data_IF_450275434602
#
_entry.id   IF_450275434602
#
_cell.length_a   1.000
_cell.length_b   1.000
_cell.length_c   1.000
_cell.angle_alpha   90.00
_cell.angle_beta   90.00
_cell.angle_gamma   90.00
#
_symmetry.space_group_name_H-M   'P 1'
#
loop_
_entity.id
_entity.type
_entity.pdbx_description
1 polymer ?
#
# COMPACT_ATOMS: atom_id res chain seq x y z
N UNK A 1 24.19 10.34 -59.09
CA UNK A 1 23.32 9.26 -58.69
C UNK A 1 22.34 9.59 -57.80
N UNK A 2 21.13 10.32 -58.07
CA UNK A 2 19.83 9.61 -58.34
C UNK A 2 19.96 8.29 -57.06
N UNK A 3 18.62 8.32 -56.31
CA UNK A 3 17.38 8.53 -56.17
C UNK A 3 16.18 8.80 -54.99
N UNK A 4 15.89 9.76 -54.50
CA UNK A 4 13.83 10.07 -55.14
C UNK A 4 13.39 9.08 -54.30
N UNK A 5 12.58 9.87 -53.31
CA UNK A 5 10.91 9.84 -53.04
C UNK A 5 10.48 8.57 -51.84
N UNK A 6 9.40 8.57 -51.20
CA UNK A 6 8.26 8.88 -51.36
C UNK A 6 7.56 9.07 -49.93
N UNK A 7 6.72 9.72 -49.61
CA UNK A 7 5.35 10.15 -49.52
C UNK A 7 4.46 9.03 -49.23
N UNK A 8 3.84 8.89 -47.61
CA UNK A 8 2.20 8.82 -48.00
C UNK A 8 1.83 9.36 -46.71
N UNK A 9 0.74 10.31 -46.56
CA UNK A 9 0.16 10.38 -45.38
C UNK A 9 -1.09 9.85 -45.68
N UNK A 10 -2.07 9.80 -44.37
CA UNK A 10 -3.26 9.78 -44.02
C UNK A 10 -4.07 7.89 -44.52
N UNK A 11 -5.43 7.70 -44.18
CA UNK A 11 -6.37 8.73 -43.46
C UNK A 11 -7.30 8.03 -42.15
N UNK A 12 -7.72 8.88 -41.62
CA UNK A 12 -8.98 9.08 -40.56
C UNK A 12 -9.69 7.93 -41.17
N UNK A 13 -10.49 7.28 -39.89
CA UNK A 13 -11.98 6.85 -40.50
C UNK A 13 -12.68 7.21 -38.98
N UNK A 14 -13.52 8.03 -38.82
CA UNK A 14 -14.43 7.91 -38.40
C UNK A 14 -15.51 6.93 -38.87
N UNK A 15 -15.91 6.23 -38.29
CA UNK A 15 -17.34 5.25 -37.99
C UNK A 15 -18.58 5.47 -37.23
N UNK A 16 -19.56 6.98 -37.70
CA UNK A 16 -20.84 6.98 -37.00
C UNK A 16 -21.82 5.72 -37.32
N UNK A 17 -22.18 4.83 -36.04
CA UNK A 17 -23.40 4.41 -36.07
C UNK A 17 -24.65 5.16 -35.67
N UNK A 18 -25.76 4.96 -36.43
CA UNK A 18 -27.03 5.51 -35.75
C UNK A 18 -27.66 4.43 -36.03
N UNK A 19 -28.84 4.85 -35.03
CA UNK A 19 -30.13 4.34 -34.99
C UNK A 19 -30.48 2.65 -34.24
N UNK A 20 -30.87 2.63 -33.33
CA UNK A 20 -32.02 1.89 -33.30
C UNK A 20 -32.93 2.18 -31.76
N UNK A 21 -33.58 2.58 -31.57
CA UNK A 21 -34.83 2.87 -29.81
C UNK A 21 -35.92 1.83 -30.54
N UNK A 22 -35.90 0.91 -29.70
CA UNK A 22 -37.13 -0.20 -29.53
C UNK A 22 -37.05 -0.72 -28.13
N UNK A 23 -38.28 0.00 -27.70
CA UNK A 23 -38.56 -0.64 -26.08
C UNK A 23 -39.50 -1.82 -26.05
N UNK A 24 -38.90 -2.09 -25.38
CA UNK A 24 -39.64 -3.81 -25.38
C UNK A 24 -39.78 -4.06 -23.58
N UNK A 25 -40.82 -3.72 -23.44
CA UNK A 25 -41.94 -4.40 -21.73
C UNK A 25 -42.01 -5.57 -22.25
N UNK A 26 -41.64 -6.55 -21.03
CA UNK A 26 -41.28 -7.61 -20.82
C UNK A 26 -42.00 -7.43 -19.21
N UNK A 27 -43.24 -7.78 -19.02
CA UNK A 27 -43.49 -8.07 -17.26
C UNK A 27 -43.74 -9.49 -17.14
N UNK A 28 -42.85 -10.30 -16.18
CA UNK A 28 -43.12 -11.57 -16.28
C UNK A 28 -43.14 -11.46 -14.64
N UNK A 29 -44.62 -12.38 -14.05
CA UNK A 29 -45.15 -12.43 -12.95
C UNK A 29 -44.36 -13.52 -12.57
N UNK A 30 -43.63 -13.63 -11.70
CA UNK A 30 -43.49 -14.53 -10.82
C UNK A 30 -43.76 -14.30 -9.46
N UNK A 31 -44.86 -15.11 -8.41
CA UNK A 31 -45.41 -15.24 -7.08
C UNK A 31 -44.48 -15.02 -5.80
N UNK A 32 -44.82 -14.26 -5.11
CA UNK A 32 -43.92 -14.33 -3.89
C UNK A 32 -43.73 -14.91 -3.13
N UNK A 33 -42.89 -15.44 -2.91
CA UNK A 33 -41.90 -16.21 -1.34
C UNK A 33 -41.68 -15.02 -0.43
N UNK A 34 -42.74 -14.39 0.95
CA UNK A 34 -42.76 -13.56 1.25
C UNK A 34 -41.43 -14.05 2.27
N UNK A 35 -40.49 -13.61 2.28
CA UNK A 35 -38.87 -13.29 2.91
C UNK A 35 -39.19 -12.25 4.40
N UNK A 36 -39.48 -13.00 5.68
CA UNK A 36 -39.93 -11.54 6.39
C UNK A 36 -39.03 -10.44 6.28
N UNK A 37 -39.16 -8.94 6.24
CA UNK A 37 -38.74 -8.21 6.11
C UNK A 37 -37.87 -8.01 7.79
N UNK A 38 -36.35 -8.17 7.47
CA UNK A 38 -35.48 -7.89 8.30
C UNK A 38 -35.45 -6.62 8.82
N UNK A 39 -36.31 -5.61 9.78
CA UNK A 39 -36.07 -4.68 10.13
C UNK A 39 -34.36 -4.49 10.23
N UNK A 40 -33.51 -4.03 9.07
CA UNK A 40 -32.28 -3.63 9.74
C UNK A 40 -32.33 -2.20 9.76
N UNK A 41 -32.92 -1.88 10.89
CA UNK A 41 -33.15 0.14 10.80
C UNK A 41 -31.66 0.40 10.45
N UNK A 42 -31.66 1.14 9.38
CA UNK A 42 -30.67 1.89 8.06
C UNK A 42 -30.21 2.97 9.40
N UNK A 43 -29.05 2.39 10.29
CA UNK A 43 -28.58 3.18 11.44
C UNK A 43 -27.02 3.81 10.40
N UNK A 44 -27.40 4.04 9.55
CA UNK A 44 -26.16 4.04 8.42
C UNK A 44 -25.90 5.56 7.88
N UNK A 45 -26.91 6.40 7.95
CA UNK A 45 -26.50 7.68 7.64
C UNK A 45 -27.19 9.34 8.20
N UNK A 46 -27.45 8.36 9.80
CA UNK A 46 -27.44 9.75 10.74
C UNK A 46 -26.17 9.81 11.45
N UNK A 47 -25.57 8.60 11.53
CA UNK A 47 -24.30 8.86 12.71
C UNK A 47 -23.07 9.71 11.89
N UNK A 48 -23.45 9.84 10.96
CA UNK A 48 -22.30 10.26 9.71
C UNK A 48 -23.04 12.08 9.28
N UNK A 49 -23.87 12.56 9.76
CA UNK A 49 -23.86 14.17 9.86
C UNK A 49 -23.33 14.84 11.96
N UNK A 50 -22.90 14.20 12.22
CA UNK A 50 -22.86 14.37 13.82
C UNK A 50 -21.79 15.03 14.21
N UNK A 51 -20.91 15.13 13.24
CA UNK A 51 -19.32 15.46 13.16
C UNK A 51 -18.00 15.42 13.34
N UNK A 52 -18.38 13.63 13.56
CA UNK A 52 -17.52 12.65 13.80
C UNK A 52 -16.62 12.45 13.14
N UNK A 53 -15.00 13.37 13.25
CA UNK A 53 -13.92 12.19 12.68
C UNK A 53 -14.00 10.77 12.45
N UNK A 54 -14.02 10.02 11.42
CA UNK A 54 -14.02 8.78 11.27
C UNK A 54 -12.90 8.29 12.02
N UNK A 55 -12.92 7.96 13.09
CA UNK A 55 -11.41 6.96 13.57
C UNK A 55 -10.92 5.92 12.29
N UNK A 56 -10.16 6.44 12.04
CA UNK A 56 -9.21 5.01 11.05
C UNK A 56 -8.20 4.34 12.16
N UNK A 57 -8.27 3.12 12.79
CA UNK A 57 -7.74 2.46 13.31
C UNK A 57 -6.28 2.07 12.49
N UNK A 58 -5.07 2.61 13.00
CA UNK A 58 -3.62 2.51 11.93
C UNK A 58 -3.22 1.29 13.02
N UNK A 59 -3.17 0.29 12.13
CA UNK A 59 -2.30 -1.29 12.38
C UNK A 59 -1.02 -1.33 11.60
N UNK A 60 -0.42 -1.74 12.78
CA UNK A 60 1.19 -2.08 12.06
C UNK A 60 0.98 -2.90 10.66
N UNK A 61 1.58 -2.67 9.98
CA UNK A 61 1.47 -3.46 8.20
C UNK A 61 1.27 -5.06 8.75
N UNK A 62 0.74 -5.60 8.11
CA UNK A 62 0.78 -7.18 8.09
C UNK A 62 0.25 -7.46 6.65
N UNK A 63 1.21 -8.71 5.83
CA UNK A 63 0.81 -9.21 4.66
C UNK A 63 -1.04 -9.93 5.07
N UNK A 64 -1.44 -10.14 6.09
CA UNK A 64 -2.94 -11.28 6.37
C UNK A 64 -3.30 -11.21 7.58
N UNK A 65 -4.74 -10.83 8.04
CA UNK A 65 -5.33 -10.98 9.39
C UNK A 65 -4.20 -11.63 10.14
N UNK A 66 -3.76 -12.97 10.03
CA UNK A 66 -3.23 -13.42 11.19
C UNK A 66 -1.32 -13.61 11.08
N UNK A 67 -1.27 -12.99 10.29
CA UNK A 67 0.59 -13.10 9.86
C UNK A 67 1.24 -11.58 10.61
N UNK A 68 1.46 -12.37 12.12
CA UNK A 68 2.90 -12.16 12.84
C UNK A 68 4.15 -11.55 11.96
N UNK A 69 4.61 -10.29 11.94
CA UNK A 69 5.75 -10.11 11.48
C UNK A 69 6.14 -8.85 12.03
N UNK A 70 7.72 -9.15 12.28
CA UNK A 70 8.50 -8.39 12.60
C UNK A 70 8.82 -7.13 12.28
N UNK A 71 9.04 -6.28 12.75
CA UNK A 71 8.69 -4.94 12.12
C UNK A 71 10.27 -4.29 12.28
N UNK A 72 11.15 -3.57 11.14
CA UNK A 72 12.56 -3.04 11.60
C UNK A 72 12.48 -2.11 10.60
N UNK A 73 12.72 -0.32 11.48
CA UNK A 73 12.54 0.88 10.85
C UNK A 73 14.25 1.84 10.63
N UNK A 74 13.90 2.40 9.68
CA UNK A 74 15.56 3.00 9.69
C UNK A 74 15.33 4.15 9.07
N UNK A 75 16.71 4.74 8.59
CA UNK A 75 17.01 5.69 7.96
C UNK A 75 17.56 5.60 6.72
N UNK A 76 17.33 5.35 5.22
CA UNK A 76 18.35 5.23 4.48
C UNK A 76 19.41 6.63 3.95
N UNK A 77 18.58 7.88 4.61
CA UNK A 77 18.84 9.66 4.63
C UNK A 77 18.17 10.02 5.38
N UNK A 78 18.54 11.50 5.37
CA UNK A 78 17.43 12.52 5.89
C UNK A 78 16.48 12.90 5.36
N UNK A 79 15.96 12.34 4.44
CA UNK A 79 14.90 12.63 3.70
C UNK A 79 13.83 11.31 3.88
N UNK A 80 14.57 9.88 3.14
CA UNK A 80 13.89 8.76 2.98
C UNK A 80 13.63 7.65 4.11
N UNK A 81 13.39 7.19 4.51
CA UNK A 81 12.91 6.36 5.62
C UNK A 81 12.93 4.84 5.05
N UNK A 82 12.88 4.08 5.50
CA UNK A 82 12.67 2.37 5.47
C UNK A 82 11.83 1.86 6.34
N UNK A 83 11.17 1.05 6.07
CA UNK A 83 10.24 0.43 6.96
C UNK A 83 10.46 -1.05 6.15
N UNK A 84 10.78 -2.47 7.18
CA UNK A 84 11.06 -3.49 6.63
C UNK A 84 9.75 -4.77 7.26
N UNK A 85 8.93 -5.42 7.02
CA UNK A 85 8.46 -6.60 7.77
C UNK A 85 8.62 -8.05 7.31
N UNK A 86 9.09 -8.59 8.01
CA UNK A 86 9.58 -9.84 7.92
C UNK A 86 8.53 -11.20 8.66
N UNK A 87 7.99 -11.77 8.08
CA UNK A 87 7.38 -13.31 8.39
C UNK A 87 8.15 -14.25 9.46
N UNK A 88 7.96 -14.05 10.25
CA UNK A 88 8.97 -14.91 11.32
C UNK A 88 10.68 -14.81 10.79
N UNK A 89 11.57 -13.58 11.41
CA UNK A 89 12.63 -13.72 11.40
C UNK A 89 13.94 -14.61 11.57
N UNK A 90 12.99 -15.84 12.88
CA UNK A 90 14.06 -16.42 13.55
C UNK A 90 13.99 -17.95 12.65
N UNK A 91 12.66 -17.77 11.61
CA UNK A 91 12.61 -19.52 10.53
C UNK A 91 14.23 -19.37 9.84
N UNK A 92 14.19 -20.94 10.24
CA UNK A 92 15.44 -21.58 9.55
C UNK A 92 16.18 -21.07 8.51
N UNK A 93 17.31 -21.33 7.86
CA UNK A 93 17.75 -21.21 6.43
C UNK A 93 17.27 -22.05 6.17
N UNK A 94 16.37 -22.26 5.01
CA UNK A 94 16.08 -22.99 3.89
C UNK A 94 14.52 -23.31 3.81
N UNK A 95 13.61 -22.36 4.78
CA UNK A 95 12.22 -21.56 4.69
C UNK A 95 12.20 -20.75 4.64
N UNK A 96 10.92 -20.53 3.14
CA UNK A 96 10.59 -19.54 2.54
C UNK A 96 9.94 -18.40 3.21
N UNK A 97 9.95 -17.37 3.42
CA UNK A 97 9.31 -16.25 4.57
C UNK A 97 9.11 -14.77 3.78
N UNK A 98 8.04 -14.07 3.73
CA UNK A 98 7.35 -13.51 2.89
C UNK A 98 8.28 -11.93 3.74
N UNK A 99 9.15 -10.95 2.88
CA UNK A 99 9.97 -9.54 2.83
C UNK A 99 8.76 -8.53 2.85
N UNK A 100 8.14 -8.25 2.95
CA UNK A 100 8.24 -6.84 2.43
C UNK A 100 8.58 -5.21 2.99
N UNK A 101 8.94 -4.35 2.00
CA UNK A 101 9.66 -3.07 2.21
C UNK A 101 8.69 -2.11 1.90
N UNK A 102 8.95 -1.33 2.41
CA UNK A 102 8.57 0.33 2.21
C UNK A 102 9.50 1.79 2.25
N UNK A 103 9.51 1.87 1.02
CA UNK A 103 10.21 3.32 1.04
C UNK A 103 9.49 4.64 1.52
N UNK A 104 9.90 5.48 2.46
CA UNK A 104 9.13 6.83 2.12
C UNK A 104 9.81 8.21 2.39
N UNK A 105 9.49 8.87 1.50
CA UNK A 105 10.24 10.37 1.44
C UNK A 105 8.89 11.45 1.85
N UNK A 106 7.70 11.40 2.36
CA UNK A 106 6.57 12.46 2.82
C UNK A 106 6.56 13.37 1.43
N UNK A 107 7.04 13.35 -0.28
CA UNK A 107 7.31 14.40 -0.81
C UNK A 107 6.37 13.54 -2.06
N UNK A 108 7.28 12.49 -1.96
CA UNK A 108 6.83 11.73 -3.85
C UNK A 108 7.48 10.17 -4.28
N UNK A 109 8.27 9.51 -3.08
CA UNK A 109 8.68 8.37 -2.81
C UNK A 109 7.12 7.45 -1.74
N UNK A 110 6.57 6.85 -2.29
CA UNK A 110 6.18 5.88 -1.55
C UNK A 110 6.02 4.57 -2.51
N UNK A 111 7.17 3.77 -1.83
CA UNK A 111 7.08 2.27 -2.53
C UNK A 111 7.15 1.09 -1.88
N UNK A 112 6.66 0.16 -2.28
CA UNK A 112 6.27 -0.98 -1.63
C UNK A 112 6.95 -2.20 -2.88
N UNK A 113 7.93 -3.01 -2.19
CA UNK A 113 8.02 -4.11 -2.99
C UNK A 113 7.93 -5.41 -2.05
N UNK A 114 7.99 -6.80 -2.13
CA UNK A 114 7.88 -7.71 -1.91
C UNK A 114 8.37 -8.52 -2.33
N UNK A 115 8.90 -9.74 -1.95
CA UNK A 115 9.24 -10.95 -2.24
C UNK A 115 9.34 -12.23 -1.00
N UNK A 116 9.02 -13.31 -1.56
CA UNK A 116 9.32 -14.84 -0.36
C UNK A 116 10.74 -14.77 -0.71
N UNK A 117 11.40 -14.98 0.54
CA UNK A 117 12.92 -15.21 0.40
C UNK A 117 13.26 -16.48 1.25
N UNK A 118 14.41 -16.84 0.77
CA UNK A 118 14.92 -17.86 1.45
C UNK A 118 16.71 -17.70 2.41
N UNK A 119 16.68 -17.37 3.62
CA UNK A 119 17.95 -17.44 4.00
C UNK A 119 18.17 -16.27 4.69
N UNK A 120 19.18 -14.86 5.20
CA UNK A 120 19.70 -14.14 5.42
C UNK A 120 19.48 -12.88 4.50
N UNK A 121 20.15 -13.07 3.56
CA UNK A 121 20.18 -12.00 2.16
C UNK A 121 19.25 -12.34 1.05
N UNK A 122 18.82 -11.21 0.57
CA UNK A 122 18.04 -11.08 -0.75
C UNK A 122 17.78 -9.68 -1.42
N UNK A 123 17.60 -10.01 -2.34
CA UNK A 123 17.52 -8.76 -3.17
C UNK A 123 16.07 -8.67 -3.75
N UNK A 124 15.45 -7.68 -3.16
CA UNK A 124 13.96 -7.50 -3.96
C UNK A 124 14.08 -6.30 -4.81
N UNK A 125 13.03 -6.55 -5.90
CA UNK A 125 13.48 -5.22 -6.95
C UNK A 125 12.04 -4.77 -7.29
N UNK A 126 11.83 -3.52 -7.85
CA UNK A 126 10.73 -2.84 -8.14
C UNK A 126 10.92 -2.26 -9.01
N UNK A 127 11.09 -2.52 -9.88
CA UNK A 127 11.93 -1.56 -11.77
C UNK A 127 12.67 -0.75 -11.34
N UNK A 128 12.93 0.43 -11.20
CA UNK A 128 13.13 1.45 -10.98
C UNK A 128 14.56 1.15 -9.71
N UNK A 129 14.00 0.55 -8.81
CA UNK A 129 14.79 0.59 -7.41
C UNK A 129 14.95 -1.06 -6.85
N UNK A 130 16.06 -1.23 -6.19
CA UNK A 130 16.56 -2.59 -6.03
C UNK A 130 16.90 -2.19 -4.10
N UNK A 131 16.38 -2.89 -3.13
CA UNK A 131 17.01 -3.31 -2.37
C UNK A 131 17.61 -4.47 -1.87
N UNK A 132 19.20 -4.36 -1.48
CA UNK A 132 19.79 -5.54 -1.05
C UNK A 132 19.57 -5.45 0.53
N UNK A 133 19.17 -6.71 1.24
CA UNK A 133 18.17 -7.06 2.79
C UNK A 133 20.01 -8.06 2.95
N UNK A 134 20.37 -7.43 4.51
CA UNK A 134 20.50 -8.88 5.06
C UNK A 134 19.85 -8.79 6.62
N UNK A 135 19.33 -9.87 7.02
CA UNK A 135 18.12 -10.26 7.50
C UNK A 135 18.99 -10.36 9.12
N UNK A 136 18.19 -9.81 10.25
CA UNK A 136 19.15 -10.83 11.40
C UNK A 136 18.04 -10.31 12.70
N UNK A 137 17.98 -10.74 13.65
CA UNK A 137 16.48 -10.74 14.69
C UNK A 137 16.68 -9.39 15.21
N UNK A 138 17.11 -8.49 15.36
CA UNK A 138 17.38 -7.29 15.58
C UNK A 138 17.57 -5.77 14.92
N UNK A 139 18.22 -6.51 13.83
CA UNK A 139 18.30 -5.78 12.57
C UNK A 139 18.34 -5.80 11.62
N UNK A 140 18.20 -4.82 10.35
CA UNK A 140 18.29 -5.52 9.03
C UNK A 140 19.10 -4.31 8.22
N UNK A 141 19.76 -4.76 7.96
CA UNK A 141 21.28 -3.63 7.00
C UNK A 141 21.06 -3.74 5.54
N UNK A 142 21.37 -3.02 4.61
CA UNK A 142 21.84 -3.29 3.45
C UNK A 142 21.97 -1.86 2.80
N UNK A 143 21.70 -2.12 0.85
CA UNK A 143 21.61 -0.76 0.47
C UNK A 143 20.38 -0.80 -0.49
N UNK A 144 19.77 0.21 -0.33
CA UNK A 144 19.18 1.05 -1.28
C UNK A 144 19.27 1.85 -2.76
N UNK A 145 19.34 1.32 -3.85
CA UNK A 145 19.47 1.92 -5.13
C UNK A 145 17.92 2.23 -5.46
N UNK A 146 17.83 3.54 -5.71
CA UNK A 146 16.44 4.40 -6.73
C UNK A 146 16.67 4.89 -8.29
N UNK A 147 15.93 5.42 -9.45
CA UNK A 147 16.25 5.59 -10.70
C UNK A 147 17.40 6.26 -11.18
N UNK A 148 18.58 6.36 -10.28
CA UNK A 148 19.39 7.28 -10.12
C UNK A 148 20.86 6.18 -10.19
N UNK A 149 20.31 4.79 -9.70
CA UNK A 149 21.42 3.73 -9.24
C UNK A 149 22.78 4.01 -7.95
N UNK A 150 22.12 5.51 -7.29
CA UNK A 150 23.13 5.36 -6.55
C UNK A 150 22.77 4.76 -5.69
N UNK A 151 23.59 3.76 -4.84
CA UNK A 151 23.41 2.85 -3.84
C UNK A 151 23.56 3.72 -2.27
N UNK A 152 22.50 3.51 -1.58
CA UNK A 152 22.67 4.47 -0.05
C UNK A 152 22.35 3.39 1.12
N UNK A 153 23.67 3.07 1.39
CA UNK A 153 23.51 1.75 2.78
C UNK A 153 22.23 2.31 4.13
N UNK A 154 21.72 1.68 4.60
CA UNK A 154 20.49 1.98 5.42
C UNK A 154 21.27 0.95 6.80
N UNK A 155 20.56 1.15 7.86
CA UNK A 155 20.35 0.46 8.72
C UNK A 155 19.08 0.14 9.71
N UNK A 156 18.08 -0.81 9.85
CA UNK A 156 16.97 -0.91 10.16
C UNK A 156 16.68 -1.53 11.50
N UNK A 157 16.25 -1.09 12.49
CA UNK A 157 16.38 -1.76 13.69
C UNK A 157 15.03 -2.31 14.55
N UNK A 158 15.20 -3.58 14.77
CA UNK A 158 13.43 -3.89 15.29
C UNK A 158 12.83 -2.76 15.66
N UNK A 159 11.82 -3.01 15.23
CA UNK A 159 10.81 -1.47 16.25
C UNK A 159 10.41 -2.16 17.51
N UNK A 160 10.14 -0.93 18.31
CA UNK A 160 9.62 -1.67 19.52
C UNK A 160 8.47 0.12 19.90
N UNK A 161 7.87 -0.32 21.09
CA UNK A 161 6.70 0.84 21.66
C UNK A 161 6.30 1.19 20.17
N UNK A 162 6.13 2.96 19.91
CA UNK A 162 5.14 3.55 18.49
C UNK A 162 6.18 3.38 17.50
N UNK A 163 7.45 3.05 17.73
CA UNK A 163 8.09 2.46 16.33
C UNK A 163 7.43 1.20 15.19
N UNK A 164 7.40 1.73 14.37
CA UNK A 164 7.22 0.76 13.08
C UNK A 164 6.64 1.32 11.70
N UNK A 165 6.34 0.06 10.81
CA UNK A 165 5.79 -0.12 9.63
C UNK A 165 4.21 -0.16 9.61
N UNK A 166 2.78 0.82 9.43
CA UNK A 166 2.09 0.97 9.26
C UNK A 166 0.99 1.34 8.16
N UNK A 167 -0.34 0.49 8.56
CA UNK A 167 -1.03 0.90 7.52
C UNK A 167 -2.12 0.59 7.93
N UNK A 168 -2.74 2.30 6.92
CA UNK A 168 -4.66 1.60 6.67
C UNK A 168 -5.37 1.87 5.42
N UNK A 169 -6.47 0.52 5.42
CA UNK A 169 -6.68 0.55 4.23
C UNK A 169 -8.39 0.73 5.13
N UNK A 170 -8.92 1.87 3.52
CA UNK A 170 -10.49 2.01 4.01
C UNK A 170 -10.36 2.15 2.87
N UNK A 171 -12.17 2.24 2.93
CA UNK A 171 -12.85 2.29 1.33
C UNK A 171 -14.53 3.26 1.59
N UNK A 172 -14.39 4.59 0.75
CA UNK A 172 -14.88 4.83 0.65
C UNK A 172 -16.25 5.19 -0.92
N UNK A 173 -17.16 5.02 -0.82
CA UNK A 173 -17.68 5.64 -2.62
C UNK A 173 -17.44 4.32 -3.20
N UNK A 174 -17.06 3.10 -2.99
CA UNK A 174 -16.54 2.15 -3.56
C UNK A 174 -15.41 2.15 -4.43
N UNK A 175 -14.09 3.21 -3.80
CA UNK A 175 -12.90 3.21 -3.64
C UNK A 175 -11.95 2.70 -2.50
N UNK A 176 -10.92 1.96 -2.60
CA UNK A 176 -10.14 1.56 -2.05
C UNK A 176 -8.66 2.65 -1.66
N UNK A 177 -8.73 2.87 -0.33
CA UNK A 177 -7.69 3.61 -0.22
C UNK A 177 -6.72 3.12 0.57
N UNK A 178 -5.79 3.55 0.44
CA UNK A 178 -4.29 2.82 1.27
C UNK A 178 -3.59 4.07 1.82
N UNK A 179 -3.41 4.05 3.08
CA UNK A 179 -2.12 4.98 3.71
C UNK A 179 -1.42 4.58 4.53
N UNK A 180 -0.09 4.68 4.38
CA UNK A 180 1.16 3.77 4.72
C UNK A 180 2.26 4.85 5.45
N UNK A 181 2.81 4.25 6.49
CA UNK A 181 3.94 5.00 6.84
C UNK A 181 4.53 4.60 8.22
N UNK A 182 5.88 5.11 8.19
CA UNK A 182 7.25 4.52 9.26
C UNK A 182 7.12 5.97 10.16
N UNK A 183 7.36 5.23 11.44
CA UNK A 183 7.34 5.86 12.95
C UNK A 183 9.09 5.25 12.98
N UNK A 184 10.15 5.98 13.59
CA UNK A 184 11.55 5.75 13.99
C UNK A 184 11.04 5.42 15.83
N UNK A 185 12.01 5.15 16.14
CA UNK A 185 12.17 5.21 17.87
C UNK A 185 12.18 6.16 18.23
N UNK A 186 12.53 7.44 17.60
CA UNK A 186 12.94 9.16 18.17
C UNK A 186 11.19 9.88 17.79
N UNK A 187 10.33 9.01 16.94
CA UNK A 187 9.31 9.58 16.96
C UNK A 187 9.01 10.54 15.57
N UNK A 188 10.14 10.64 14.99
CA UNK A 188 10.17 10.96 13.62
C UNK A 188 9.61 10.02 12.44
N UNK A 189 8.99 10.68 11.70
CA UNK A 189 7.74 10.20 10.46
C UNK A 189 7.86 10.79 9.06
N UNK A 190 7.56 9.54 8.60
CA UNK A 190 7.56 9.50 7.15
C UNK A 190 6.14 8.93 6.65
N UNK A 191 5.75 9.35 5.93
CA UNK A 191 3.99 9.43 5.69
C UNK A 191 3.56 10.59 4.87
N UNK A 192 1.90 10.08 3.88
CA UNK A 192 1.13 10.83 3.50
C UNK A 192 0.65 12.08 4.57
N UNK A 193 0.47 11.46 5.48
CA UNK A 193 0.22 12.48 6.98
C UNK A 193 1.09 13.44 7.32
N UNK A 194 1.19 14.68 7.21
CA UNK A 194 1.99 16.07 7.25
C UNK A 194 1.62 16.48 8.15
N UNK A 195 0.22 16.24 9.60
CA UNK A 195 0.75 17.36 10.65
C UNK A 195 -0.99 18.30 10.01
N UNK A 196 -1.43 18.54 8.97
CA UNK A 196 -2.17 19.62 7.99
C UNK A 196 -3.69 18.91 8.16
N UNK A 197 -3.75 17.68 9.34
CA UNK A 197 -5.36 17.50 9.26
C UNK A 197 -5.92 16.22 8.32
N UNK A 198 -5.18 15.99 7.45
CA UNK A 198 -5.17 14.82 7.01
C UNK A 198 -4.44 13.53 7.84
N UNK A 199 -4.41 13.77 8.93
CA UNK A 199 -3.43 12.64 9.61
C UNK A 199 -4.06 11.62 10.83
N UNK A 200 -4.00 10.29 10.24
CA UNK A 200 -4.70 9.26 11.02
C UNK A 200 -3.45 8.97 12.08
N UNK A 201 -4.20 9.29 13.36
CA UNK A 201 -3.48 9.27 14.60
C UNK A 201 -3.49 7.54 14.92
N UNK A 202 -1.89 7.79 15.34
CA UNK A 202 -1.63 6.30 15.87
C UNK A 202 -2.94 5.47 16.81
N UNK A 203 -2.80 4.55 17.11
CA UNK A 203 -4.12 3.90 18.40
C UNK A 203 -3.61 4.25 19.31
N UNK A 204 -4.88 4.81 20.52
CA UNK A 204 -4.01 5.30 21.84
C UNK A 204 -3.62 4.01 22.63
N UNK A 205 -2.98 4.30 23.03
CA UNK A 205 -1.75 3.57 24.25
C UNK A 205 -3.48 2.87 25.00
N UNK A 206 -2.84 1.06 24.89
CA UNK A 206 -3.61 0.62 26.48
C UNK A 206 -2.15 0.57 27.45
N UNK A 207 -3.35 0.81 28.71
CA UNK A 207 -2.04 1.12 29.77
C UNK A 207 -2.49 -0.39 30.13
#
# INVERSE_FOLDING_TARGET
MKTERLSRSSPKRALSFTVNSVMAMLLIHLAGCATPASERTNTGMADWMDGGKPTLQANRFSTGPDTDMDHFVGEVNDQLFIGVAVEDPNSSDGEARTVAVYLCDSRGVSKWLFEDVTGKRTTLDAGNTTVELALSNQRVTGTVSMADNSPQSFSARLASGEAGLYRVAYRQGGIDFSIDWIILADGRMRGPLDGKGNDVYPPPRRN
#
